data_IF_283471737840
#
_entry.id   IF_283471737840
#
_cell.length_a   1.000
_cell.length_b   1.000
_cell.length_c   1.000
_cell.angle_alpha   90.00
_cell.angle_beta   90.00
_cell.angle_gamma   90.00
#
_symmetry.space_group_name_H-M   'P 1'
#
loop_
_entity.id
_entity.type
_entity.pdbx_description
1 polymer ?
#
# COMPACT_ATOMS: atom_id res chain seq x y z
N UNK A 1 -12.84 7.21 2.70
CA UNK A 1 -11.53 7.89 2.35
C UNK A 1 -11.51 8.71 4.08
N UNK A 2 -10.58 8.53 4.52
CA UNK A 2 -10.28 9.32 5.67
C UNK A 2 -9.72 10.92 5.57
N UNK A 3 -10.52 11.48 5.83
CA UNK A 3 -9.90 13.19 5.47
C UNK A 3 -8.69 13.88 6.28
N UNK A 4 -8.79 13.30 8.02
CA UNK A 4 -8.16 13.71 8.85
C UNK A 4 -8.04 12.84 10.44
N UNK A 5 -7.05 13.35 10.88
CA UNK A 5 -7.12 12.64 12.25
C UNK A 5 -6.16 11.01 12.37
N UNK A 6 -6.08 11.11 13.54
CA UNK A 6 -5.63 9.72 13.67
C UNK A 6 -6.17 8.82 14.67
N UNK A 7 -5.79 7.68 14.61
CA UNK A 7 -6.60 6.32 15.51
C UNK A 7 -7.64 5.34 14.80
N UNK A 8 -7.84 6.11 13.69
CA UNK A 8 -8.74 5.03 12.36
C UNK A 8 -8.67 3.64 12.34
N UNK A 9 -9.01 3.01 12.39
CA UNK A 9 -9.09 1.59 12.43
C UNK A 9 -9.92 0.55 11.10
N UNK A 10 -9.51 -0.02 10.36
CA UNK A 10 -10.42 -0.27 8.87
C UNK A 10 -9.77 -1.89 9.39
N UNK A 11 -10.86 -2.96 9.88
CA UNK A 11 -10.09 -4.36 9.72
C UNK A 11 -11.76 -5.18 9.59
N UNK A 12 -10.90 -6.88 9.03
CA UNK A 12 -11.78 -7.53 8.97
C UNK A 12 -12.71 -7.09 7.82
N UNK A 13 -12.52 -6.42 6.70
CA UNK A 13 -13.63 -6.16 5.78
C UNK A 13 -12.89 -7.36 4.17
N UNK A 14 -13.99 -6.92 3.77
CA UNK A 14 -13.93 -7.86 2.08
C UNK A 14 -14.34 -6.85 1.61
N UNK A 15 -13.26 -5.52 1.03
CA UNK A 15 -13.60 -4.56 0.29
C UNK A 15 -13.39 -4.52 -1.52
N UNK A 16 -14.16 -4.43 -1.83
CA UNK A 16 -14.13 -5.23 -3.77
C UNK A 16 -14.67 -4.21 -4.80
N UNK A 17 -14.42 -4.64 -6.06
CA UNK A 17 -15.31 -3.92 -7.06
C UNK A 17 -15.60 -2.93 -7.26
N UNK A 18 -14.40 -1.78 -6.92
CA UNK A 18 -14.81 -1.04 -6.80
C UNK A 18 -13.45 0.24 -8.20
N UNK A 19 -13.22 -0.55 -9.16
CA UNK A 19 -12.38 -0.40 -10.23
C UNK A 19 -12.87 0.96 -10.95
N UNK A 20 -12.23 2.03 -11.19
CA UNK A 20 -12.48 3.08 -11.85
C UNK A 20 -10.94 3.55 -12.07
N UNK A 21 -11.09 4.12 -13.58
CA UNK A 21 -9.94 4.42 -14.41
C UNK A 21 -9.59 6.04 -13.36
N UNK A 22 -8.36 6.52 -12.82
CA UNK A 22 -8.05 7.72 -12.11
C UNK A 22 -8.90 7.29 -10.81
N UNK A 23 -9.70 6.44 -10.09
CA UNK A 23 -10.26 6.82 -8.73
C UNK A 23 -10.36 5.34 -8.28
N UNK A 24 -11.18 4.46 -7.46
CA UNK A 24 -11.48 3.05 -7.09
C UNK A 24 -10.19 2.40 -5.91
N UNK A 25 -10.69 3.43 -4.89
CA UNK A 25 -9.31 2.91 -3.99
C UNK A 25 -10.40 2.20 -2.81
N UNK A 26 -9.56 1.30 -2.24
CA UNK A 26 -10.30 0.89 -1.21
C UNK A 26 -10.33 1.57 0.06
N UNK A 27 -9.22 1.79 0.66
CA UNK A 27 -8.61 2.91 1.78
C UNK A 27 -7.92 3.86 0.93
N UNK A 28 -8.43 5.11 1.60
CA UNK A 28 -7.92 6.06 0.92
C UNK A 28 -7.76 7.61 2.15
N UNK A 29 -6.37 7.83 1.60
CA UNK A 29 -6.05 9.21 3.27
C UNK A 29 -5.69 10.09 2.28
N UNK A 30 -6.92 11.52 3.13
CA UNK A 30 -5.38 12.71 2.88
C UNK A 30 -4.67 12.72 3.94
N UNK A 31 -4.61 14.07 5.13
CA UNK A 31 -3.77 13.90 5.95
C UNK A 31 -4.62 13.42 6.88
N UNK A 32 -4.55 12.15 7.20
CA UNK A 32 -4.84 10.98 8.24
C UNK A 32 -4.10 9.88 8.34
N UNK A 33 -3.89 9.45 9.51
CA UNK A 33 -3.59 8.56 10.19
C UNK A 33 -4.75 6.88 10.80
N UNK A 34 -3.89 5.97 9.97
CA UNK A 34 -4.89 4.77 9.74
C UNK A 34 -3.82 3.45 10.39
N UNK A 35 -4.90 2.43 11.22
CA UNK A 35 -4.70 0.89 11.34
C UNK A 35 -5.37 -0.02 10.07
N UNK A 36 -4.71 -0.63 9.29
CA UNK A 36 -5.72 -1.38 8.26
C UNK A 36 -4.97 -2.90 8.46
N UNK A 37 -6.04 -3.67 8.95
CA UNK A 37 -5.80 -4.94 9.01
C UNK A 37 -6.85 -6.29 9.06
N UNK A 38 -6.45 -7.24 8.38
CA UNK A 38 -7.08 -8.01 8.29
C UNK A 38 -7.81 -8.32 7.15
N UNK A 39 -8.07 -7.73 6.88
CA UNK A 39 -8.89 -7.30 5.50
C UNK A 39 -8.59 -7.98 4.56
N UNK A 40 -9.92 -8.11 3.32
CA UNK A 40 -9.38 -8.97 2.15
C UNK A 40 -9.80 -7.13 0.88
N UNK A 41 -8.94 -7.60 0.09
CA UNK A 41 -9.14 -7.04 -1.27
C UNK A 41 -9.25 -7.56 -2.93
N UNK A 42 -9.71 -6.72 -3.26
CA UNK A 42 -10.14 -7.51 -4.54
C UNK A 42 -11.05 -6.48 -5.41
N UNK A 43 -10.52 -6.71 -6.93
CA UNK A 43 -11.26 -5.76 -8.03
C UNK A 43 -11.25 -4.25 -7.36
N UNK A 44 -10.22 -3.45 -7.11
CA UNK A 44 -9.64 -2.38 -6.80
C UNK A 44 -8.58 -2.10 -8.12
N UNK A 45 -8.66 -0.37 -8.32
CA UNK A 45 -7.25 0.15 -8.33
C UNK A 45 -6.12 -0.12 -7.87
N UNK A 46 -6.23 0.92 -6.78
CA UNK A 46 -5.62 0.63 -5.08
C UNK A 46 -6.29 0.07 -3.57
N UNK A 47 -6.26 -0.78 -3.74
CA UNK A 47 -6.28 -1.46 -2.70
C UNK A 47 -6.44 -0.47 -0.99
N UNK A 48 -5.23 0.07 -0.94
CA UNK A 48 -4.85 1.50 -0.25
C UNK A 48 -4.29 2.53 -0.94
N UNK A 49 -4.55 3.74 -0.83
CA UNK A 49 -4.12 5.04 -1.68
C UNK A 49 -4.04 6.06 -0.55
N UNK A 50 -2.35 7.04 -0.55
CA UNK A 50 -2.53 8.33 0.32
C UNK A 50 -2.37 9.45 -0.89
N UNK A 51 -3.17 10.58 -0.29
CA UNK A 51 -2.64 11.90 -0.76
C UNK A 51 -0.80 12.24 -0.84
N UNK A 52 -0.54 11.71 -0.26
CA UNK A 52 1.33 12.05 0.04
C UNK A 52 1.55 13.21 0.68
N UNK A 53 0.25 13.92 1.37
CA UNK A 53 0.44 15.20 2.07
C UNK A 53 1.60 14.63 3.51
N UNK A 54 1.92 15.35 3.67
CA UNK A 54 2.72 15.08 5.23
C UNK A 54 1.86 15.23 6.62
N UNK A 55 1.80 14.70 7.27
CA UNK A 55 1.15 14.53 8.46
C UNK A 55 0.18 13.18 8.20
N UNK A 56 0.52 12.27 7.25
CA UNK A 56 -1.00 11.11 6.75
C UNK A 56 0.25 9.71 7.08
N UNK A 57 -0.59 8.57 7.24
CA UNK A 57 0.30 7.40 7.25
C UNK A 57 -0.39 6.70 7.50
N UNK A 58 0.13 4.96 7.69
CA UNK A 58 -0.54 4.20 7.94
C UNK A 58 0.25 2.87 8.45
N UNK A 59 -0.45 1.85 9.45
CA UNK A 59 0.35 0.38 9.34
C UNK A 59 -0.71 -0.26 8.43
N UNK A 60 -0.44 -1.31 7.46
CA UNK A 60 -1.40 -2.25 6.71
C UNK A 60 -0.27 -3.51 7.29
N UNK A 61 -0.94 -4.14 7.80
CA UNK A 61 -0.76 -5.73 8.54
C UNK A 61 -2.55 -6.71 8.39
N UNK A 62 -1.58 -7.84 8.02
CA UNK A 62 -2.26 -9.52 7.68
C UNK A 62 -3.40 -9.08 6.98
N UNK A 63 -2.97 -8.07 6.10
CA UNK A 63 -4.15 -8.12 4.82
C UNK A 63 -4.06 -9.11 4.32
N UNK A 64 -4.96 -9.25 2.75
CA UNK A 64 -4.67 -10.15 1.94
C UNK A 64 -5.39 -9.65 0.54
N UNK A 65 -4.74 -9.77 -0.45
CA UNK A 65 -4.61 -8.68 -2.05
C UNK A 65 -4.99 -10.12 -2.99
N UNK A 66 -6.29 -10.05 -2.90
CA UNK A 66 -6.51 -11.32 -3.57
C UNK A 66 -5.90 -11.91 -5.32
N UNK A 67 -5.43 -10.54 -6.13
CA UNK A 67 -4.53 -10.59 -7.33
C UNK A 67 -5.17 -9.92 -8.57
N UNK A 68 -6.68 -9.06 -8.38
CA UNK A 68 -7.37 -8.59 -9.55
C UNK A 68 -7.35 -7.24 -9.02
N UNK A 69 -6.20 -6.45 -9.94
CA UNK A 69 -6.02 -5.07 -9.66
C UNK A 69 -5.85 -4.74 -11.20
N UNK A 70 -6.52 -3.38 -11.07
CA UNK A 70 -6.28 -2.36 -12.10
C UNK A 70 -5.12 -1.84 -11.90
N UNK A 71 -4.39 -1.67 -11.24
CA UNK A 71 -3.53 -0.90 -11.01
C UNK A 71 -2.45 -1.58 -9.61
N UNK A 72 -1.06 -0.65 -9.53
CA UNK A 72 -0.43 -1.15 -8.00
C UNK A 72 -1.27 -1.46 -6.87
N UNK A 73 -1.09 -2.33 -5.70
CA UNK A 73 -2.74 -2.62 -4.88
C UNK A 73 -2.12 -1.45 -3.83
N UNK A 74 -1.02 -0.94 -3.30
CA UNK A 74 -1.00 -0.24 -1.96
C UNK A 74 -0.02 1.02 -2.71
N UNK A 75 -0.37 2.12 -2.43
CA UNK A 75 -0.48 3.49 -3.19
C UNK A 75 0.08 4.74 -1.71
N UNK A 76 1.46 5.22 -1.85
CA UNK A 76 1.36 6.10 -1.63
C UNK A 76 1.95 7.42 -2.57
N UNK A 77 1.00 8.38 -2.90
CA UNK A 77 1.46 9.34 -3.91
C UNK A 77 2.64 10.12 -3.21
N UNK A 78 3.08 11.07 -3.92
CA UNK A 78 4.04 11.93 -3.31
C UNK A 78 3.90 13.49 -4.08
N UNK A 79 5.04 14.57 -4.11
CA UNK A 79 4.42 16.20 -4.03
C UNK A 79 4.20 15.94 -6.11
N UNK A 80 5.51 15.18 -6.41
CA UNK A 80 4.88 15.16 -8.47
C UNK A 80 4.09 14.85 -8.39
N UNK A 81 2.89 14.16 -7.99
CA UNK A 81 1.60 13.80 -8.30
C UNK A 81 0.78 14.51 -7.66
N UNK A 82 1.14 15.60 -6.91
CA UNK A 82 0.15 16.70 -6.03
C UNK A 82 0.54 17.99 -6.94
N UNK A 83 1.77 18.12 -7.92
CA UNK A 83 2.00 19.23 -8.15
C UNK A 83 2.49 20.29 -7.20
N UNK A 84 2.90 19.85 -5.79
CA UNK A 84 2.88 21.22 -5.02
C UNK A 84 5.07 21.52 -5.10
N UNK A 85 5.51 21.10 -5.52
CA UNK A 85 7.23 21.21 -5.61
C UNK A 85 7.70 20.58 -4.65
N UNK A 86 7.17 19.59 -3.70
CA UNK A 86 7.57 18.63 -2.99
C UNK A 86 8.04 17.41 -3.58
N UNK A 87 8.55 16.64 -2.78
CA UNK A 87 9.14 15.31 -2.83
C UNK A 87 8.06 14.47 -1.98
N UNK A 88 7.81 14.94 -1.20
CA UNK A 88 7.03 14.40 0.66
C UNK A 88 5.85 13.23 -0.01
N UNK A 89 5.98 12.15 0.26
CA UNK A 89 5.38 10.64 0.13
C UNK A 89 4.62 10.82 1.60
N UNK A 90 4.02 11.49 1.82
CA UNK A 90 2.91 10.96 3.41
C UNK A 90 4.38 11.70 4.75
N UNK A 91 3.76 11.24 5.95
CA UNK A 91 4.30 11.17 7.26
C UNK A 91 5.45 9.92 7.04
N UNK A 92 4.46 8.71 7.07
CA UNK A 92 5.56 7.56 7.66
C UNK A 92 4.25 6.41 6.94
N UNK A 93 5.25 4.90 6.99
CA UNK A 93 4.47 3.56 6.53
C UNK A 93 4.68 2.68 6.87
N UNK A 94 3.90 1.98 7.50
CA UNK A 94 4.32 0.39 8.41
C UNK A 94 3.56 -0.58 7.60
N UNK A 95 4.09 -1.56 6.33
CA UNK A 95 3.45 -2.48 5.48
C UNK A 95 4.35 -3.89 5.59
N UNK A 96 3.56 -4.86 6.78
CA UNK A 96 4.01 -5.97 7.48
C UNK A 96 2.95 -7.13 7.30
N UNK A 97 3.47 -8.29 7.47
CA UNK A 97 2.65 -9.64 6.92
C UNK A 97 1.26 -9.41 6.43
N UNK A 98 1.41 -9.01 5.00
CA UNK A 98 0.25 -8.73 4.15
C UNK A 98 0.76 -9.81 3.14
N UNK A 99 -0.28 -10.19 2.16
CA UNK A 99 -0.14 -11.11 1.49
C UNK A 99 -0.28 -10.40 -0.08
N UNK A 100 0.08 -10.49 -1.10
CA UNK A 100 -0.18 -9.51 -1.99
C UNK A 100 0.05 -10.99 -3.72
N UNK A 101 -1.35 -11.19 -4.36
CA UNK A 101 -1.53 -11.86 -5.02
C UNK A 101 -1.10 -11.31 -6.70
N UNK A 102 -1.09 -10.25 -6.50
CA UNK A 102 -1.69 -9.50 -7.89
C UNK A 102 -0.46 -9.92 -9.14
N UNK A 103 -0.98 -9.88 -9.95
CA UNK A 103 0.28 -10.53 -11.08
C UNK A 103 0.30 -9.16 -12.32
N UNK A 104 1.98 -8.80 -12.74
CA UNK A 104 2.10 -7.64 -13.46
C UNK A 104 1.32 -6.56 -13.16
N UNK A 105 1.45 -6.49 -11.78
CA UNK A 105 1.11 -5.20 -11.38
C UNK A 105 2.14 -4.52 -10.17
N UNK A 106 3.01 -3.63 -9.38
CA UNK A 106 3.41 -3.72 -8.43
C UNK A 106 2.56 -3.65 -7.31
N UNK A 107 3.04 -4.78 -6.52
CA UNK A 107 2.34 -4.74 -4.83
C UNK A 107 2.59 -3.38 -4.21
N UNK A 108 3.35 -2.72 -4.09
CA UNK A 108 3.74 -1.04 -3.40
C UNK A 108 4.45 -0.52 -4.35
N UNK A 109 3.61 1.19 -4.15
CA UNK A 109 4.64 2.26 -5.03
C UNK A 109 4.54 3.41 -3.99
N UNK A 110 5.54 3.98 -3.55
CA UNK A 110 5.80 4.83 -2.89
C UNK A 110 6.81 6.21 -3.43
N UNK A 111 5.98 7.33 -4.11
CA UNK A 111 6.48 8.32 -5.19
C UNK A 111 7.13 9.16 -4.69
N UNK A 112 7.75 9.32 -3.89
CA UNK A 112 8.49 10.06 -3.11
C UNK A 112 9.29 9.92 -1.73
N UNK A 113 9.41 10.69 -0.79
CA UNK A 113 10.23 10.44 0.05
C UNK A 113 9.07 10.91 1.58
N UNK A 114 9.39 9.69 2.42
CA UNK A 114 8.66 9.61 3.76
C UNK A 114 9.60 10.86 4.64
N UNK A 115 8.21 11.90 5.41
CA UNK A 115 8.64 12.84 6.35
C UNK A 115 9.86 11.77 7.62
N UNK A 116 9.35 10.96 8.03
CA UNK A 116 10.00 10.10 8.69
C UNK A 116 10.50 8.96 7.67
N UNK A 117 10.18 7.73 7.81
CA UNK A 117 10.53 6.55 7.48
C UNK A 117 9.20 5.77 6.98
N UNK A 118 9.80 5.03 5.58
CA UNK A 118 8.56 3.40 5.44
C UNK A 118 8.90 2.36 5.51
N UNK A 119 8.45 1.32 6.50
CA UNK A 119 9.06 -0.16 6.73
C UNK A 119 8.14 -0.84 5.91
N UNK A 120 8.40 -1.76 5.17
CA UNK A 120 8.43 -2.54 4.19
C UNK A 120 8.61 -3.99 4.93
N UNK A 121 8.40 -5.01 5.52
CA UNK A 121 8.98 -6.14 5.84
C UNK A 121 7.49 -7.22 6.40
N UNK A 122 7.99 -8.52 5.91
CA UNK A 122 7.83 -10.03 6.58
C UNK A 122 6.02 -10.26 5.88
N UNK A 123 6.22 -9.35 4.65
CA UNK A 123 5.13 -9.84 3.48
C UNK A 123 5.28 -10.39 2.94
N UNK A 124 4.66 -11.46 1.75
CA UNK A 124 4.71 -11.96 1.06
C UNK A 124 4.12 -11.54 -0.13
N UNK A 125 5.19 -11.61 -0.94
CA UNK A 125 4.42 -11.48 -2.69
C UNK A 125 4.92 -12.61 -3.38
N UNK A 126 3.57 -12.34 -4.83
CA UNK A 126 3.62 -13.39 -5.48
C UNK A 126 5.13 -13.05 -6.57
N UNK A 127 5.65 -11.79 -6.71
CA UNK A 127 6.48 -11.42 -7.66
C UNK A 127 7.64 -12.10 -7.42
N UNK A 128 8.67 -12.10 -8.22
CA UNK A 128 9.76 -12.65 -8.20
C UNK A 128 11.13 -12.16 -7.53
N UNK A 129 10.46 -10.60 -7.38
CA UNK A 129 11.70 -10.02 -7.11
C UNK A 129 11.06 -8.78 -6.29
N UNK A 130 11.93 -8.32 -5.57
CA UNK A 130 11.83 -6.51 -4.87
C UNK A 130 11.40 -5.79 -5.87
N UNK A 131 12.10 -5.91 -6.71
CA UNK A 131 11.96 -4.51 -7.68
C UNK A 131 11.00 -4.71 -8.77
N UNK A 132 10.43 -5.73 -8.85
CA UNK A 132 9.09 -6.74 -9.55
C UNK A 132 7.94 -5.83 -8.90
N UNK A 133 7.99 -6.22 -7.10
CA UNK A 133 6.57 -5.76 -6.47
C UNK A 133 6.72 -4.34 -5.87
N UNK A 134 8.01 -3.99 -5.53
CA UNK A 134 7.86 -2.81 -4.99
C UNK A 134 8.85 -1.75 -5.80
N UNK A 135 8.28 -0.49 -5.62
CA UNK A 135 8.78 0.81 -6.70
C UNK A 135 8.62 1.94 -5.44
N UNK A 136 9.93 2.47 -5.08
CA UNK A 136 9.99 3.60 -3.78
C UNK A 136 11.23 4.68 -4.27
N UNK A 137 11.72 5.55 -3.59
CA UNK A 137 12.57 6.54 -3.62
C UNK A 137 13.22 6.00 -2.09
N UNK A 138 13.59 7.73 -1.23
CA UNK A 138 14.31 7.09 -0.87
C UNK A 138 13.11 7.01 1.02
N UNK A 139 14.54 6.85 2.08
CA UNK A 139 13.88 6.66 3.33
C UNK A 139 12.89 5.42 3.49
N UNK A 140 12.71 4.78 2.37
CA UNK A 140 12.08 3.19 2.08
C UNK A 140 13.06 2.08 2.58
N UNK A 141 12.87 1.24 3.85
CA UNK A 141 13.54 0.35 4.36
C UNK A 141 12.87 -1.21 3.68
N UNK A 142 13.36 -1.95 3.51
CA UNK A 142 12.59 -3.02 2.50
C UNK A 142 13.51 -4.60 2.70
N UNK A 143 13.06 -5.17 3.49
CA UNK A 143 13.86 -6.64 4.57
C UNK A 143 12.91 -7.82 4.97
N UNK A 144 13.32 -9.12 5.12
CA UNK A 144 12.91 -10.14 5.62
C UNK A 144 11.49 -10.62 4.63
N UNK A 145 11.18 -9.69 3.63
CA UNK A 145 9.83 -10.39 2.64
C UNK A 145 10.34 -11.37 1.86
N UNK A 146 9.15 -12.30 1.78
CA UNK A 146 8.88 -13.57 1.09
C UNK A 146 8.97 -13.41 -0.21
N UNK A 147 9.39 -14.15 -1.39
CA UNK A 147 8.66 -13.77 -3.03
C UNK A 147 8.77 -15.05 -3.86
N UNK A 148 8.03 -14.86 -4.80
CA UNK A 148 8.24 -15.84 -5.72
C UNK A 148 7.19 -16.77 -5.40
N UNK A 149 6.98 -17.28 -4.79
CA UNK A 149 5.92 -18.28 -4.17
C UNK A 149 4.73 -18.07 -4.80
N UNK A 150 4.20 -19.07 -5.52
CA UNK A 150 3.05 -18.76 -6.19
C UNK A 150 1.57 -19.87 -5.63
N UNK A 151 2.21 -20.91 -5.10
CA UNK A 151 1.29 -21.83 -4.35
C UNK A 151 1.57 -21.86 -2.39
N UNK A 152 1.47 -20.79 -1.44
CA UNK A 152 2.06 -21.12 -0.14
C UNK A 152 1.16 -22.16 0.43
N UNK A 153 1.62 -22.99 0.62
CA UNK A 153 1.47 -24.33 1.42
C UNK A 153 1.83 -24.20 2.78
N UNK A 154 0.69 -24.15 3.56
CA UNK A 154 1.34 -23.75 5.08
C UNK A 154 1.86 -25.35 5.41
N UNK A 155 3.07 -25.36 5.42
CA UNK A 155 3.76 -26.22 6.40
C UNK A 155 3.91 -26.78 7.28
#
# INVERSE_FOLDING_TARGET
HLIRGAGHVVQHNFIHHNQYQGLGYGVCHDVAESLIEGNLFDANRHSIAGTGRGGSGYEARHNVELGRTLSHCFDMHGGRDRKDGTDVAGGWMHVHHNTFRAKGRCAIVIRGTPEDKALVERNWFRHKTERGAIRCEDRVTVRHNAWGLTDPTFT
#
